data_IF_272454062498
#
_entry.id   IF_272454062498
#
_cell.length_a   1.000
_cell.length_b   1.000
_cell.length_c   1.000
_cell.angle_alpha   90.00
_cell.angle_beta   90.00
_cell.angle_gamma   90.00
#
_symmetry.space_group_name_H-M   'P 1'
#
loop_
_entity.id
_entity.type
_entity.pdbx_description
1 polymer ?
#
# COMPACT_ATOMS: atom_id res chain seq x y z
N UNK A 1 -1.96 26.46 39.04
CA UNK A 1 -1.04 25.11 38.59
C UNK A 1 -1.58 23.73 39.07
N UNK A 2 -1.44 23.05 37.68
CA UNK A 2 -2.06 21.38 37.80
C UNK A 2 -1.00 20.44 37.40
N UNK A 3 -0.36 19.89 38.38
CA UNK A 3 0.89 19.25 38.96
C UNK A 3 0.83 17.86 38.25
N UNK A 4 1.29 17.51 37.09
CA UNK A 4 1.34 16.25 36.67
C UNK A 4 2.40 15.58 36.88
N UNK A 5 2.17 14.16 37.14
CA UNK A 5 3.54 13.57 37.84
C UNK A 5 3.64 12.71 36.31
N UNK A 6 4.69 12.56 35.54
CA UNK A 6 5.13 12.14 34.59
C UNK A 6 5.83 11.03 34.88
N UNK A 7 5.93 9.82 34.46
CA UNK A 7 7.10 8.37 34.53
C UNK A 7 8.50 9.42 33.56
N UNK A 8 9.73 9.20 33.99
CA UNK A 8 11.00 9.09 33.42
C UNK A 8 10.95 9.07 31.59
N UNK A 9 10.33 7.83 31.54
CA UNK A 9 9.85 7.15 29.86
C UNK A 9 9.24 7.94 29.17
N UNK A 10 7.87 8.53 29.80
CA UNK A 10 7.35 9.92 29.35
C UNK A 10 7.92 11.23 28.98
N UNK A 11 8.26 11.45 30.02
CA UNK A 11 9.84 12.72 29.92
C UNK A 11 10.45 12.64 28.82
N UNK A 12 11.15 11.34 28.74
CA UNK A 12 12.44 11.16 27.85
C UNK A 12 11.65 11.21 26.40
N UNK A 13 10.58 10.94 25.85
CA UNK A 13 10.06 10.95 24.38
C UNK A 13 9.45 12.32 24.48
N UNK A 14 8.81 12.94 25.15
CA UNK A 14 8.25 14.55 25.22
C UNK A 14 9.39 14.93 24.72
N UNK A 15 10.72 15.23 25.84
CA UNK A 15 11.92 16.20 25.52
C UNK A 15 12.14 15.50 24.00
N UNK A 16 12.32 14.51 23.34
CA UNK A 16 12.89 14.27 22.37
C UNK A 16 12.07 14.84 21.32
N UNK A 17 10.35 14.38 21.31
CA UNK A 17 9.74 15.10 20.29
C UNK A 17 9.74 16.91 20.49
N UNK A 18 10.12 17.29 21.43
CA UNK A 18 10.25 18.82 21.58
C UNK A 18 11.57 19.34 20.82
N UNK A 19 12.49 18.69 20.99
CA UNK A 19 14.22 18.62 20.20
C UNK A 19 13.76 18.68 18.57
N UNK A 20 12.71 18.01 18.20
CA UNK A 20 12.25 17.53 16.78
C UNK A 20 11.49 18.28 16.51
N UNK A 21 11.24 19.37 16.94
CA UNK A 21 9.75 20.13 16.76
C UNK A 21 10.23 21.31 16.91
N UNK A 22 11.43 21.77 17.93
CA UNK A 22 12.39 22.70 17.51
C UNK A 22 13.22 22.74 16.65
N UNK A 23 13.82 22.05 15.69
CA UNK A 23 14.75 21.86 14.80
C UNK A 23 13.50 21.78 13.59
N UNK A 24 12.67 21.58 13.46
CA UNK A 24 11.82 21.43 12.58
C UNK A 24 11.39 23.45 12.05
N UNK A 25 10.69 23.70 13.29
CA UNK A 25 10.42 25.46 13.12
C UNK A 25 10.94 26.06 13.85
N UNK A 26 12.37 25.92 14.13
CA UNK A 26 13.27 27.01 14.40
C UNK A 26 12.80 27.97 15.52
N UNK A 27 11.73 27.59 16.38
CA UNK A 27 11.04 28.33 17.18
C UNK A 27 11.53 27.65 18.58
N UNK A 28 11.14 28.17 19.70
CA UNK A 28 10.96 27.63 21.01
C UNK A 28 9.92 26.98 20.95
N UNK A 29 9.82 25.58 21.77
CA UNK A 29 8.83 24.81 21.98
C UNK A 29 8.31 24.30 23.13
N UNK A 30 7.47 24.02 23.47
CA UNK A 30 6.70 23.53 24.81
C UNK A 30 6.29 21.98 24.68
N UNK A 31 6.56 21.51 26.33
CA UNK A 31 5.51 20.20 26.31
C UNK A 31 3.77 20.32 25.73
N UNK A 32 3.04 21.37 26.07
CA UNK A 32 2.36 21.44 25.50
C UNK A 32 2.24 21.27 23.87
N UNK A 33 2.74 22.11 22.99
CA UNK A 33 3.06 21.96 21.55
C UNK A 33 3.62 20.66 21.21
N UNK A 34 4.50 19.86 22.46
CA UNK A 34 4.70 17.80 21.63
C UNK A 34 3.50 17.49 21.88
N UNK A 35 2.61 17.94 22.94
CA UNK A 35 1.61 16.56 22.95
C UNK A 35 0.69 16.68 21.81
N UNK A 36 0.34 18.26 21.67
CA UNK A 36 -0.61 18.76 20.48
C UNK A 36 0.12 17.78 19.10
N UNK A 37 1.03 18.40 18.72
CA UNK A 37 1.58 17.04 17.57
C UNK A 37 1.61 15.99 17.80
N UNK A 38 1.72 15.09 18.48
CA UNK A 38 1.56 13.99 18.60
C UNK A 38 0.25 13.38 19.56
N UNK A 39 -0.45 13.76 18.97
CA UNK A 39 -1.79 13.81 19.02
C UNK A 39 -2.47 14.01 17.67
N UNK A 40 -1.70 15.38 16.89
CA UNK A 40 -2.30 15.57 15.61
C UNK A 40 -1.78 14.58 14.80
N UNK A 41 -0.74 13.65 14.94
CA UNK A 41 -0.10 12.62 14.27
C UNK A 41 -0.71 11.49 14.56
N UNK A 42 -1.48 11.09 15.89
CA UNK A 42 -2.24 10.29 16.19
C UNK A 42 -3.37 9.64 15.59
N UNK A 43 -2.97 8.95 15.03
CA UNK A 43 -4.72 8.27 14.73
C UNK A 43 -5.08 7.34 15.67
N UNK A 44 -6.46 7.26 16.29
CA UNK A 44 -7.21 6.35 17.07
C UNK A 44 -7.96 5.04 16.42
N UNK A 45 -7.19 4.01 15.98
CA UNK A 45 -7.70 2.56 15.92
C UNK A 45 -8.92 2.14 16.47
N UNK A 46 -9.80 1.68 16.13
CA UNK A 46 -10.60 0.74 16.78
C UNK A 46 -9.94 -0.44 17.26
N UNK A 47 -10.30 -0.96 18.52
CA UNK A 47 -9.35 -1.44 19.24
C UNK A 47 -9.72 -3.06 18.90
N UNK A 48 -11.00 -3.48 18.00
CA UNK A 48 -11.44 -4.46 17.43
C UNK A 48 -10.55 -5.06 16.16
N UNK A 49 -10.23 -3.88 15.43
CA UNK A 49 -9.33 -4.41 14.42
C UNK A 49 -8.01 -3.99 14.60
N UNK A 50 -7.08 -3.02 16.05
CA UNK A 50 -5.92 -3.43 16.24
C UNK A 50 -5.75 -5.13 17.07
N UNK A 51 -6.60 -6.02 17.54
CA UNK A 51 -6.94 -7.14 17.76
C UNK A 51 -6.34 -7.82 16.69
N UNK A 52 -7.08 -7.89 15.89
CA UNK A 52 -7.35 -8.67 14.53
C UNK A 52 -6.27 -8.40 13.65
N UNK A 53 -5.67 -7.08 13.92
CA UNK A 53 -4.21 -7.45 13.31
C UNK A 53 -2.40 -8.03 13.74
N UNK A 54 -3.02 -7.36 15.47
CA UNK A 54 -2.02 -8.12 15.88
C UNK A 54 -2.74 -9.71 16.03
N UNK A 55 -3.49 -10.51 15.96
CA UNK A 55 -4.05 -12.22 15.73
C UNK A 55 -3.58 -12.19 14.32
N UNK A 56 -3.65 -11.23 13.19
CA UNK A 56 -2.94 -11.95 11.78
C UNK A 56 -1.45 -11.57 12.02
N UNK A 57 -0.73 -10.95 12.44
CA UNK A 57 0.26 -11.01 12.66
C UNK A 57 1.14 -12.10 13.48
N UNK A 58 0.66 -12.97 14.53
CA UNK A 58 0.76 -13.64 15.28
C UNK A 58 0.84 -15.04 14.82
N UNK A 59 -0.27 -15.10 13.88
CA UNK A 59 -0.71 -16.35 12.81
C UNK A 59 0.35 -16.31 11.67
N UNK A 60 0.60 -15.31 10.90
CA UNK A 60 1.12 -15.44 10.10
C UNK A 60 2.64 -14.59 10.02
N UNK A 61 3.97 -14.82 10.82
CA UNK A 61 4.90 -14.67 11.23
C UNK A 61 5.70 -14.95 9.92
N UNK A 62 5.78 -15.39 9.01
CA UNK A 62 6.50 -15.84 7.72
C UNK A 62 6.15 -14.67 6.65
N UNK A 63 5.05 -13.74 6.88
CA UNK A 63 4.68 -12.55 5.91
C UNK A 63 5.81 -11.59 6.69
N UNK A 64 6.82 -11.45 8.10
CA UNK A 64 7.84 -10.40 8.39
C UNK A 64 7.24 -9.68 8.83
N UNK A 65 6.10 -9.32 9.11
CA UNK A 65 5.51 -8.41 9.88
C UNK A 65 5.58 -8.49 11.57
N UNK A 66 6.26 -7.37 12.65
CA UNK A 66 6.74 -7.67 13.75
C UNK A 66 6.15 -7.22 14.50
N UNK A 67 5.18 -5.67 14.27
CA UNK A 67 4.58 -5.06 14.44
C UNK A 67 3.38 -4.23 14.08
N UNK A 68 2.57 -3.92 14.87
CA UNK A 68 1.19 -3.70 14.27
C UNK A 68 1.27 -2.10 13.48
N UNK A 69 2.00 -1.24 13.84
CA UNK A 69 3.11 -0.12 13.29
C UNK A 69 3.07 -0.48 11.53
N UNK A 70 4.26 -1.56 11.66
CA UNK A 70 4.86 -2.00 10.09
C UNK A 70 3.69 -2.30 9.26
N UNK A 71 2.74 -3.00 9.77
CA UNK A 71 1.69 -3.81 8.62
C UNK A 71 0.36 -2.54 8.46
N UNK A 72 0.11 -1.56 9.25
CA UNK A 72 -0.42 -0.41 9.58
C UNK A 72 0.41 0.53 7.92
N UNK A 73 1.47 0.86 8.36
CA UNK A 73 2.18 1.87 7.81
C UNK A 73 2.29 0.84 5.96
N UNK A 74 2.50 -0.09 5.66
CA UNK A 74 2.74 -0.84 4.62
C UNK A 74 1.09 -1.04 4.14
N UNK A 75 -0.40 -1.40 4.52
CA UNK A 75 -1.60 -0.75 3.99
C UNK A 75 -1.78 0.40 3.36
N UNK A 76 -1.23 1.01 4.67
CA UNK A 76 -1.44 2.69 3.56
C UNK A 76 -0.74 3.17 2.50
N UNK A 77 0.82 2.72 2.42
CA UNK A 77 1.55 2.43 1.65
C UNK A 77 1.17 2.27 0.02
N UNK A 78 0.53 0.81 -0.15
CA UNK A 78 -0.27 -0.04 -1.37
C UNK A 78 -1.31 0.99 -1.55
N UNK A 79 -2.47 1.51 -0.07
CA UNK A 79 -3.53 1.98 -0.46
C UNK A 79 -3.30 3.76 -1.62
N UNK A 80 -2.22 4.07 -0.83
CA UNK A 80 -1.40 5.66 -1.75
C UNK A 80 -1.45 5.05 -3.42
N UNK A 81 -0.19 3.94 -3.39
CA UNK A 81 0.29 3.51 -4.33
C UNK A 81 -0.88 3.51 -5.66
N UNK A 82 -1.58 2.50 -5.30
CA UNK A 82 -3.43 1.98 -5.34
C UNK A 82 -3.90 3.35 -6.70
N UNK A 83 -4.13 4.22 -5.20
CA UNK A 83 -5.00 5.33 -5.75
C UNK A 83 -4.47 6.49 -6.64
N UNK A 84 -2.49 6.45 -6.66
CA UNK A 84 -1.67 7.37 -7.10
C UNK A 84 -1.38 7.54 -8.82
N UNK A 85 -1.14 5.87 -8.63
CA UNK A 85 -0.51 5.35 -10.07
C UNK A 85 -1.98 4.86 -10.47
N UNK A 86 -1.53 5.02 -12.16
CA UNK A 86 -2.31 4.80 -13.02
C UNK A 86 -2.96 3.14 -13.47
N UNK A 87 -2.46 2.59 -12.10
CA UNK A 87 -2.45 0.96 -12.13
C UNK A 87 -3.81 0.20 -11.60
N UNK A 88 -5.34 -0.13 -12.63
CA UNK A 88 -5.72 -0.65 -12.18
C UNK A 88 -5.71 -1.88 -11.45
N UNK A 89 -6.02 -2.54 -10.56
CA UNK A 89 -6.20 -3.74 -9.48
C UNK A 89 -7.13 -4.68 -9.86
N UNK A 90 -6.74 -5.46 -10.46
CA UNK A 90 -7.98 -6.80 -11.03
C UNK A 90 -7.81 -7.78 -10.00
N UNK A 91 -8.86 -7.85 -9.42
CA UNK A 91 -9.16 -9.53 -8.49
C UNK A 91 -8.97 -10.25 -9.15
N UNK A 92 -8.48 -11.10 -9.05
CA UNK A 92 -8.56 -12.66 -9.22
C UNK A 92 -8.60 -13.77 -8.35
N UNK A 93 -9.64 -14.51 -7.60
CA UNK A 93 -9.95 -15.26 -6.45
C UNK A 93 -8.22 -16.12 -6.88
N UNK A 94 -8.02 -16.70 -5.47
CA UNK A 94 -6.60 -17.34 -5.50
C UNK A 94 -6.46 -18.65 -6.06
N UNK A 95 -7.56 -19.28 -5.64
CA UNK A 95 -8.23 -20.50 -6.38
C UNK A 95 -8.06 -20.64 -7.80
N UNK A 96 -8.25 -19.47 -8.33
CA UNK A 96 -7.98 -19.23 -10.03
C UNK A 96 -6.62 -19.14 -10.42
N UNK A 97 -5.97 -17.74 -9.75
CA UNK A 97 -4.93 -17.47 -9.92
C UNK A 97 -3.85 -18.67 -9.80
N UNK A 98 -3.70 -19.58 -8.79
CA UNK A 98 -3.01 -20.96 -8.75
C UNK A 98 -3.21 -21.77 -9.93
N UNK A 99 -4.52 -22.14 -10.13
CA UNK A 99 -4.94 -23.49 -11.14
C UNK A 99 -4.31 -22.65 -12.26
N UNK A 100 -4.55 -21.18 -12.82
CA UNK A 100 -3.53 -20.73 -13.77
C UNK A 100 -2.39 -20.38 -13.53
N UNK A 101 -1.41 -20.42 -13.22
CA UNK A 101 -0.22 -20.77 -12.74
C UNK A 101 -0.01 -22.13 -12.97
N UNK A 102 -0.21 -23.45 -12.07
CA UNK A 102 -0.11 -24.41 -12.48
C UNK A 102 -0.97 -24.69 -14.23
N UNK A 103 -1.26 -24.67 -14.77
CA UNK A 103 -1.70 -24.56 -16.24
C UNK A 103 -0.86 -24.61 -16.66
N UNK A 104 -0.33 -22.94 -16.61
CA UNK A 104 0.69 -22.44 -17.54
C UNK A 104 2.01 -23.10 -17.69
N UNK A 105 2.61 -23.41 -16.84
CA UNK A 105 3.80 -24.86 -16.31
C UNK A 105 3.66 -26.01 -16.54
N UNK A 106 2.36 -26.62 -16.47
CA UNK A 106 1.92 -27.70 -16.65
C UNK A 106 2.26 -27.81 -18.29
N UNK A 107 1.25 -27.07 -19.08
CA UNK A 107 0.73 -27.29 -20.56
C UNK A 107 1.89 -26.83 -21.16
N UNK A 108 3.34 -26.70 -20.96
CA UNK A 108 4.55 -26.22 -21.71
C UNK A 108 3.77 -25.05 -22.70
N UNK A 109 3.10 -24.06 -22.11
CA UNK A 109 2.66 -22.71 -23.03
C UNK A 109 3.90 -22.23 -22.89
N UNK A 110 3.80 -21.12 -23.77
CA UNK A 110 4.85 -19.99 -24.21
C UNK A 110 5.41 -19.21 -22.90
N UNK A 111 4.23 -19.14 -22.00
CA UNK A 111 4.18 -18.47 -20.75
C UNK A 111 5.22 -18.27 -19.97
N UNK A 112 5.86 -17.96 -19.06
CA UNK A 112 6.33 -18.00 -17.69
C UNK A 112 5.88 -18.29 -16.83
N UNK A 113 4.67 -17.96 -16.51
CA UNK A 113 3.31 -17.23 -15.52
C UNK A 113 2.23 -17.19 -15.94
N UNK A 114 1.17 -17.41 -14.51
CA UNK A 114 -0.09 -16.70 -14.72
C UNK A 114 -0.18 -15.36 -14.73
N UNK A 115 1.26 -14.27 -14.27
CA UNK A 115 1.08 -12.63 -14.43
C UNK A 115 1.47 -12.31 -16.01
N UNK A 116 2.33 -13.45 -16.51
CA UNK A 116 3.25 -13.37 -17.86
C UNK A 116 1.82 -13.78 -18.80
N UNK A 117 0.94 -14.73 -18.60
CA UNK A 117 0.10 -14.82 -19.59
C UNK A 117 -1.24 -13.81 -19.60
N UNK A 118 -1.11 -12.69 -18.30
CA UNK A 118 -2.23 -12.26 -18.23
C UNK A 118 -1.73 -10.99 -18.73
N UNK A 119 -0.60 -10.52 -18.84
CA UNK A 119 0.19 -9.46 -19.48
C UNK A 119 0.27 -9.60 -21.00
N UNK A 120 1.04 -10.60 -21.01
CA UNK A 120 0.84 -10.75 -22.93
C UNK A 120 -0.65 -10.76 -23.49
N UNK A 121 -1.16 -11.54 -22.76
CA UNK A 121 -3.05 -11.29 -23.38
C UNK A 121 -3.62 -10.03 -23.26
N UNK A 122 -3.04 -8.91 -22.90
CA UNK A 122 -3.90 -7.58 -22.31
C UNK A 122 -3.26 -6.78 -23.85
N UNK A 123 -1.58 -7.17 -23.83
CA UNK A 123 -1.27 -6.55 -25.21
C UNK A 123 -1.55 -6.81 -26.10
N UNK A 124 -1.87 -8.35 -26.52
CA UNK A 124 -1.96 -8.95 -27.99
C UNK A 124 -3.67 -8.41 -28.32
N UNK A 125 -4.34 -8.12 -27.30
CA UNK A 125 -5.73 -7.65 -27.37
C UNK A 125 -5.60 -6.10 -27.80
N UNK A 126 -4.76 -5.38 -27.03
CA UNK A 126 -4.82 -4.22 -27.37
C UNK A 126 -4.09 -3.62 -28.72
N UNK A 127 -2.75 -4.63 -29.50
CA UNK A 127 -2.18 -4.25 -30.42
C UNK A 127 -3.71 -4.88 -31.73
N UNK A 128 -3.99 -5.96 -31.14
CA UNK A 128 -5.31 -5.90 -32.40
C UNK A 128 -6.23 -4.96 -32.11
N UNK A 129 -6.93 -4.28 -31.67
CA UNK A 129 -7.81 -3.19 -31.58
C UNK A 129 -7.35 -1.98 -31.95
N UNK A 130 -5.38 -1.62 -31.58
CA UNK A 130 -5.22 -0.56 -32.81
C UNK A 130 -4.81 -0.73 -34.10
N UNK A 131 -4.68 -2.01 -34.48
CA UNK A 131 -5.19 -2.51 -35.70
C UNK A 131 -6.21 -2.63 -36.32
N UNK A 132 -7.52 -2.75 -35.70
CA UNK A 132 -8.68 -2.36 -36.08
C UNK A 132 -9.11 -0.65 -35.77
N UNK A 133 -8.11 -0.10 -35.17
CA UNK A 133 -8.62 1.22 -35.53
C UNK A 133 -8.00 1.88 -36.53
N UNK A 134 -7.03 1.65 -36.90
CA UNK A 134 -6.12 2.16 -37.76
C UNK A 134 -6.85 1.92 -39.54
N UNK A 135 -7.49 0.44 -39.67
CA UNK A 135 -8.33 -0.63 -40.84
C UNK A 135 -9.55 0.67 -41.06
N UNK A 136 -9.99 0.76 -40.04
CA UNK A 136 -11.48 1.46 -39.63
C UNK A 136 -10.70 3.15 -40.31
N UNK A 137 -9.81 4.05 -39.71
CA UNK A 137 -10.01 4.96 -39.93
C UNK A 137 -9.73 5.34 -41.47
N UNK A 138 -8.50 4.37 -42.49
CA UNK A 138 -8.38 4.66 -43.60
C UNK A 138 -9.27 4.19 -44.32
N UNK A 139 -10.30 2.93 -43.92
CA UNK A 139 -11.49 2.86 -44.82
C UNK A 139 -12.83 4.34 -44.63
N UNK A 140 -12.35 5.46 -43.61
CA UNK A 140 -13.53 6.38 -43.41
C UNK A 140 -12.83 7.40 -44.29
N UNK A 141 -11.02 7.43 -44.38
CA UNK A 141 -10.71 8.60 -45.24
C UNK A 141 -10.56 8.30 -46.61
N UNK A 142 -10.99 7.00 -47.24
CA UNK A 142 -11.47 6.81 -48.58
C UNK A 142 -10.14 6.41 -49.65
N UNK A 143 -8.90 6.07 -48.55
CA UNK A 143 -7.67 5.72 -49.10
C UNK A 143 -7.76 4.40 -49.38
N UNK A 144 -8.09 3.79 -50.45
CA UNK A 144 -7.59 2.27 -50.61
C UNK A 144 -6.66 2.06 -52.42
#
# INVERSE_FOLDING_TARGET
MKTLRISDASHRKLTATLGTLMAQTGKMQTYQDAIEAMLDQSFILPPELLAEIEKFITENKRLGFTTREEFIRDAARWRLKFLKEKVECVEIPKDKYEGLEAAVKEMNTPYYSASDFIHTQIDEVLEKYNKWLEEKGRREKGEF
#
